data_IF_501773914755
#
_entry.id   IF_501773914755
#
_cell.length_a   1.000
_cell.length_b   1.000
_cell.length_c   1.000
_cell.angle_alpha   90.00
_cell.angle_beta   90.00
_cell.angle_gamma   90.00
#
_symmetry.space_group_name_H-M   'P 1'
#
loop_
_entity.id
_entity.type
_entity.pdbx_description
1 polymer ?
#
# COMPACT_ATOMS: atom_id res chain seq x y z
N UNK A 1 11.14 -11.74 -12.57
CA UNK A 1 11.91 -10.61 -12.08
C UNK A 1 11.45 -11.24 -10.54
N UNK A 2 12.81 -11.48 -9.83
CA UNK A 2 13.09 -11.55 -8.65
C UNK A 2 12.44 -10.47 -7.34
N UNK A 3 11.98 -10.97 -6.63
CA UNK A 3 11.19 -9.93 -5.62
C UNK A 3 12.20 -8.80 -5.03
N UNK A 4 13.54 -9.29 -4.81
CA UNK A 4 14.30 -8.20 -5.20
C UNK A 4 14.45 -6.92 -5.97
N UNK A 5 14.03 -6.84 -7.10
CA UNK A 5 13.62 -6.16 -7.89
C UNK A 5 12.78 -5.16 -7.89
N UNK A 6 11.89 -5.74 -7.41
CA UNK A 6 10.71 -5.08 -6.91
C UNK A 6 11.18 -4.34 -5.21
N UNK A 7 11.51 -5.04 -4.48
CA UNK A 7 12.21 -4.40 -3.62
C UNK A 7 13.48 -2.88 -3.36
N UNK A 8 13.91 -3.52 -4.46
CA UNK A 8 14.76 -2.08 -4.48
C UNK A 8 14.37 -0.97 -5.66
N UNK A 9 13.25 -1.22 -6.21
CA UNK A 9 12.99 0.16 -6.56
C UNK A 9 11.72 0.42 -5.88
N UNK A 10 11.33 -0.18 -4.97
CA UNK A 10 10.42 0.55 -3.92
C UNK A 10 10.71 1.57 -3.05
N UNK A 11 12.44 0.80 -2.48
CA UNK A 11 13.01 1.81 -1.68
C UNK A 11 13.57 2.86 -2.26
N UNK A 12 13.76 3.21 -3.38
CA UNK A 12 14.49 4.57 -3.73
C UNK A 12 13.63 5.35 -4.84
N UNK A 13 12.57 4.73 -5.40
CA UNK A 13 11.54 5.75 -5.78
C UNK A 13 9.96 6.15 -5.39
N UNK A 14 9.64 6.72 -5.87
CA UNK A 14 8.13 7.37 -5.11
C UNK A 14 7.37 6.20 -5.94
N UNK A 15 6.56 4.71 -5.27
CA UNK A 15 5.85 4.19 -5.76
C UNK A 15 4.37 4.93 -6.06
N UNK A 16 4.34 5.70 -5.34
CA UNK A 16 2.88 6.63 -5.64
C UNK A 16 2.86 6.67 -7.05
N UNK A 17 3.83 7.62 -7.85
CA UNK A 17 4.02 7.94 -9.03
C UNK A 17 4.28 6.53 -10.17
N UNK A 18 5.22 5.99 -9.85
CA UNK A 18 4.98 4.31 -10.25
C UNK A 18 3.79 3.50 -10.44
N UNK A 19 3.25 3.48 -9.37
CA UNK A 19 1.96 2.77 -9.74
C UNK A 19 0.88 3.69 -10.28
N UNK A 20 0.87 4.53 -10.32
CA UNK A 20 -0.21 5.45 -11.09
C UNK A 20 0.51 5.11 -12.57
N UNK A 21 1.58 5.67 -12.97
CA UNK A 21 2.13 5.38 -14.45
C UNK A 21 1.84 3.89 -14.73
N UNK A 22 2.01 2.84 -14.18
CA UNK A 22 2.10 1.48 -14.56
C UNK A 22 0.27 1.36 -14.63
N UNK A 23 -0.80 1.84 -13.94
CA UNK A 23 -2.21 2.23 -13.72
C UNK A 23 -2.55 2.20 -15.65
N UNK A 24 -1.90 4.12 -15.79
CA UNK A 24 -2.39 4.45 -16.52
C UNK A 24 -1.85 3.49 -18.41
N UNK A 25 -0.59 3.16 -18.02
CA UNK A 25 -0.34 2.43 -19.13
C UNK A 25 -0.77 0.78 -19.16
N UNK A 26 -1.33 0.61 -18.10
CA UNK A 26 -2.30 -1.00 -18.07
C UNK A 26 -3.81 -0.28 -18.52
N UNK A 27 -4.12 0.94 -18.90
CA UNK A 27 -5.56 1.43 -19.32
C UNK A 27 -5.00 2.01 -21.12
N UNK A 28 -3.94 2.14 -21.22
CA UNK A 28 -3.55 2.56 -22.43
C UNK A 28 -3.62 0.98 -23.07
N UNK A 29 -3.10 0.26 -22.47
CA UNK A 29 -2.72 -1.02 -23.20
C UNK A 29 -4.14 -2.03 -23.68
N UNK A 30 -5.04 -2.00 -22.60
CA UNK A 30 -6.45 -2.59 -22.56
C UNK A 30 -7.18 -2.06 -23.79
N UNK A 31 -6.89 -0.89 -23.81
CA UNK A 31 -7.69 0.09 -24.68
C UNK A 31 -8.16 -0.48 -26.40
N UNK A 32 -6.90 -1.06 -27.19
CA UNK A 32 -7.48 -2.02 -28.38
C UNK A 32 -8.67 -3.02 -27.92
N UNK A 33 -9.27 -3.34 -26.54
CA UNK A 33 -9.74 -4.58 -26.23
C UNK A 33 -11.10 -4.36 -25.61
N UNK A 34 -11.25 -3.16 -24.83
CA UNK A 34 -12.12 -2.73 -23.91
C UNK A 34 -13.37 -1.63 -24.81
N UNK A 35 -14.20 -2.63 -24.77
CA UNK A 35 -15.92 -1.68 -24.78
C UNK A 35 -15.76 -0.30 -24.46
N UNK A 36 -16.69 0.45 -25.62
CA UNK A 36 -17.29 1.95 -24.97
C UNK A 36 -17.54 1.58 -23.58
N UNK A 37 -18.74 0.90 -23.31
CA UNK A 37 -19.41 0.88 -22.07
C UNK A 37 -18.13 0.33 -21.19
N UNK A 38 -17.37 -0.52 -21.44
CA UNK A 38 -16.41 -0.88 -20.28
C UNK A 38 -15.76 0.00 -19.64
N UNK A 39 -15.39 0.74 -20.46
CA UNK A 39 -14.81 2.33 -20.45
C UNK A 39 -15.32 3.43 -19.91
N UNK A 40 -16.27 3.50 -20.13
CA UNK A 40 -17.47 4.38 -19.07
C UNK A 40 -17.10 4.17 -17.64
N UNK A 41 -17.56 2.35 -17.70
CA UNK A 41 -17.24 2.27 -16.09
C UNK A 41 -16.30 2.09 -15.28
N UNK A 42 -14.82 1.66 -16.28
CA UNK A 42 -13.67 2.05 -15.77
C UNK A 42 -13.66 3.30 -15.43
N UNK A 43 -13.87 4.38 -16.02
CA UNK A 43 -13.66 5.27 -15.56
C UNK A 43 -15.05 6.18 -14.09
N UNK A 44 -16.00 5.47 -14.25
CA UNK A 44 -16.47 5.64 -12.83
C UNK A 44 -16.80 4.91 -12.12
N UNK A 45 -15.77 3.78 -12.38
CA UNK A 45 -14.64 3.01 -11.03
C UNK A 45 -13.77 3.96 -10.03
N UNK A 46 -13.22 4.61 -11.03
CA UNK A 46 -12.03 5.43 -10.96
C UNK A 46 -12.42 6.51 -10.14
N UNK A 47 -13.61 7.15 -10.68
CA UNK A 47 -14.44 8.48 -9.46
C UNK A 47 -14.63 7.83 -8.13
N UNK A 48 -15.09 6.70 -8.13
CA UNK A 48 -15.52 6.33 -7.00
C UNK A 48 -14.91 5.91 -6.13
N UNK A 49 -13.37 5.66 -6.88
CA UNK A 49 -12.05 5.12 -5.51
C UNK A 49 -11.25 6.66 -5.45
N UNK A 50 -11.39 7.17 -6.17
CA UNK A 50 -10.78 8.55 -5.86
C UNK A 50 -11.70 9.44 -4.82
N UNK A 51 -12.93 9.43 -5.11
CA UNK A 51 -14.04 9.88 -3.73
C UNK A 51 -13.97 8.93 -2.35
N UNK A 52 -14.10 7.64 -2.57
CA UNK A 52 -12.97 6.63 -1.79
C UNK A 52 -12.26 7.48 -0.72
N UNK A 53 -10.83 7.64 -1.30
CA UNK A 53 -9.42 8.60 -1.10
C UNK A 53 -9.88 9.55 0.00
N UNK A 54 -10.28 10.46 -0.97
CA UNK A 54 -10.77 12.14 -0.19
C UNK A 54 -11.74 11.94 1.14
N UNK A 55 -12.72 10.93 1.01
CA UNK A 55 -13.66 10.62 2.58
C UNK A 55 -12.60 10.01 3.53
N UNK A 56 -11.18 9.41 2.84
CA UNK A 56 -10.36 8.25 3.89
C UNK A 56 -11.31 7.11 3.51
N UNK A 57 -12.15 6.66 3.14
CA UNK A 57 -12.95 5.53 2.99
C UNK A 57 -11.74 4.43 2.23
N UNK A 58 -10.81 3.89 2.83
CA UNK A 58 -9.99 3.03 2.23
C UNK A 58 -9.98 1.70 1.89
N UNK A 59 -11.25 1.30 2.56
CA UNK A 59 -12.35 0.14 2.13
C UNK A 59 -12.56 0.31 0.19
N UNK A 60 -13.96 1.29 0.78
CA UNK A 60 -14.52 1.71 -0.66
C UNK A 60 -13.18 1.85 -1.56
N UNK A 61 -12.43 2.23 -1.49
CA UNK A 61 -11.43 2.94 -2.57
C UNK A 61 -10.22 1.35 -3.18
N UNK A 62 -10.22 0.31 -2.29
CA UNK A 62 -9.62 -0.68 -2.46
C UNK A 62 -10.79 -1.58 -3.41
N UNK A 63 -12.34 -1.75 -2.96
CA UNK A 63 -12.80 -2.30 -3.85
C UNK A 63 -13.39 -1.15 -5.45
N UNK A 64 -13.06 -0.37 -5.43
CA UNK A 64 -13.52 0.16 -6.86
C UNK A 64 -12.09 -0.04 -7.81
N UNK A 65 -10.64 -0.47 -6.99
CA UNK A 65 -9.65 -0.61 -7.32
C UNK A 65 -9.26 -2.22 -7.62
N UNK A 66 -10.06 -2.59 -7.07
CA UNK A 66 -10.35 -4.56 -6.94
C UNK A 66 -10.90 -4.69 -8.60
N UNK A 67 -12.00 -3.82 -8.77
CA UNK A 67 -13.26 -3.86 -10.03
C UNK A 67 -12.17 -3.26 -11.20
N UNK A 68 -11.42 -2.26 -11.25
CA UNK A 68 -10.81 -1.91 -11.90
C UNK A 68 -9.88 -3.04 -12.68
N UNK A 69 -9.33 -3.87 -11.51
CA UNK A 69 -8.02 -5.28 -11.77
C UNK A 69 -8.70 -6.01 -12.78
N UNK A 70 -10.15 -6.77 -11.93
CA UNK A 70 -10.95 -7.62 -12.64
C UNK A 70 -11.49 -7.25 -14.10
N UNK A 71 -11.66 -5.45 -14.58
CA UNK A 71 -11.57 -5.54 -16.15
C UNK A 71 -10.92 -5.73 -17.13
N UNK A 72 -9.55 -4.96 -16.34
CA UNK A 72 -8.18 -5.27 -16.97
C UNK A 72 -7.90 -6.81 -17.18
N UNK A 73 -7.74 -7.60 -16.01
CA UNK A 73 -7.98 -8.78 -16.14
C UNK A 73 -8.43 -9.26 -17.36
N UNK A 74 -9.67 -9.30 -17.63
CA UNK A 74 -10.35 -9.68 -18.29
C UNK A 74 -10.44 -9.58 -20.05
N UNK A 75 -9.79 -8.85 -20.48
CA UNK A 75 -9.24 -7.99 -21.53
C UNK A 75 -7.46 -8.53 -21.85
N UNK A 76 -6.49 -8.49 -21.01
CA UNK A 76 -5.21 -8.62 -20.89
C UNK A 76 -4.55 -9.59 -19.81
N UNK A 77 -4.14 -10.65 -20.21
CA UNK A 77 -3.34 -11.78 -19.00
C UNK A 77 -2.38 -11.46 -18.74
N UNK A 78 -1.31 -10.80 -19.51
CA UNK A 78 -0.07 -9.84 -19.16
C UNK A 78 -0.24 -9.04 -19.12
N UNK A 79 -0.70 -7.87 -19.34
CA UNK A 79 -0.83 -6.31 -18.18
C UNK A 79 -1.19 -6.60 -16.93
N UNK A 80 -2.05 -7.53 -16.70
CA UNK A 80 -2.45 -8.11 -14.62
C UNK A 80 -1.75 -8.48 -14.29
N UNK A 81 -0.21 -8.85 -14.79
CA UNK A 81 0.84 -9.22 -13.95
C UNK A 81 1.64 -8.41 -13.20
N UNK A 82 2.19 -7.60 -14.54
CA UNK A 82 2.86 -6.35 -13.78
C UNK A 82 2.34 -5.30 -13.12
N UNK A 83 0.80 -5.14 -13.61
CA UNK A 83 -0.29 -4.44 -12.94
C UNK A 83 -0.10 -4.92 -11.19
N UNK A 84 -0.12 -5.72 -11.46
CA UNK A 84 -0.83 -6.17 -10.01
C UNK A 84 0.51 -6.57 -9.11
N UNK A 85 1.73 -6.71 -9.19
CA UNK A 85 2.79 -6.53 -8.72
C UNK A 85 3.40 -5.38 -7.99
N UNK A 86 3.03 -4.49 -9.15
CA UNK A 86 3.32 -3.33 -8.67
C UNK A 86 2.54 -2.67 -8.06
N UNK A 87 0.99 -2.52 -7.98
CA UNK A 87 -0.02 -2.13 -7.23
C UNK A 87 -0.15 -3.47 -5.83
N UNK A 88 0.39 -4.22 -5.73
CA UNK A 88 0.92 -4.79 -4.38
C UNK A 88 1.97 -4.15 -3.48
N UNK A 89 2.86 -4.07 -4.33
CA UNK A 89 3.79 -3.03 -3.77
C UNK A 89 3.71 -2.23 -3.23
N UNK A 90 3.00 -1.10 -3.66
CA UNK A 90 2.25 -0.01 -3.50
C UNK A 90 1.51 0.04 -2.40
N UNK A 91 0.91 -0.74 -2.07
CA UNK A 91 -0.25 -0.86 -1.06
C UNK A 91 0.09 -1.46 0.31
N UNK A 92 1.50 -2.61 0.38
CA UNK A 92 2.57 -3.02 1.09
C UNK A 92 3.25 -1.43 2.12
N UNK A 93 3.84 -0.37 0.80
CA UNK A 93 4.37 0.57 1.15
C UNK A 93 3.27 1.73 2.24
N UNK A 94 1.96 1.67 1.40
CA UNK A 94 1.34 2.08 2.47
C UNK A 94 0.58 1.80 3.89
N UNK A 95 0.69 0.42 3.36
CA UNK A 95 0.24 -0.06 4.99
C UNK A 95 1.43 0.40 5.53
N UNK A 96 2.56 -0.08 5.68
CA UNK A 96 3.71 0.59 5.98
C UNK A 96 3.54 1.70 6.88
N UNK A 97 3.47 2.67 6.25
CA UNK A 97 3.17 4.01 6.35
C UNK A 97 1.61 4.06 7.40
N UNK A 98 0.99 3.63 7.70
CA UNK A 98 -0.45 3.23 8.37
C UNK A 98 0.24 2.76 9.72
N UNK A 99 1.66 1.43 9.75
CA UNK A 99 1.83 1.34 11.21
C UNK A 99 2.35 2.19 11.54
N UNK A 100 3.52 2.90 10.98
CA UNK A 100 4.22 3.80 11.61
C UNK A 100 3.43 5.06 12.35
N UNK A 101 2.27 5.20 11.81
CA UNK A 101 0.97 6.31 12.47
C UNK A 101 0.14 5.58 13.62
N UNK A 102 0.70 4.50 14.36
CA UNK A 102 0.10 3.29 15.20
C UNK A 102 -0.89 2.74 15.13
N UNK A 103 -1.17 2.52 13.68
CA UNK A 103 -2.21 1.54 13.54
C UNK A 103 -1.69 0.11 13.63
N UNK A 104 -2.59 -0.69 14.33
CA UNK A 104 -2.09 -2.34 14.44
C UNK A 104 -1.83 -2.96 13.62
N UNK A 105 -0.82 -4.55 12.93
CA UNK A 105 -0.73 -5.52 11.81
C UNK A 105 -2.52 -5.25 11.11
N UNK A 106 -3.18 -5.80 12.05
CA UNK A 106 -4.22 -6.39 11.05
C UNK A 106 -4.80 -4.95 10.56
N UNK A 107 -5.13 -4.21 11.63
CA UNK A 107 -5.81 -2.90 10.93
C UNK A 107 -5.47 -2.22 9.07
N UNK A 108 -3.89 -2.05 9.22
CA UNK A 108 -3.10 -1.69 8.53
C UNK A 108 -3.26 -2.91 7.08
N UNK A 109 -3.24 -3.91 7.28
CA UNK A 109 -3.40 -4.87 6.02
C UNK A 109 -4.87 -5.07 5.93
N UNK A 110 -6.11 -4.93 6.99
CA UNK A 110 -7.33 -4.38 6.40
C UNK A 110 -7.59 -3.27 5.70
N UNK A 111 -7.15 -2.20 5.69
CA UNK A 111 -7.41 -1.15 5.44
C UNK A 111 -6.51 -0.93 3.70
N UNK A 112 -5.37 -1.89 3.67
CA UNK A 112 -4.92 -2.08 2.51
C UNK A 112 -5.43 -2.92 1.81
N UNK A 113 -6.07 -3.65 1.96
CA UNK A 113 -6.82 -5.45 1.80
C UNK A 113 -5.36 -5.89 1.24
N UNK A 114 -4.40 -6.23 2.00
CA UNK A 114 -3.24 -6.89 2.11
C UNK A 114 -3.74 -8.13 3.25
N UNK A 115 -2.71 -9.11 3.16
CA UNK A 115 -2.83 -10.00 4.16
C UNK A 115 -1.67 -9.93 5.41
N UNK A 116 -2.12 -9.63 6.61
CA UNK A 116 -1.07 -9.68 7.58
C UNK A 116 0.23 -10.12 7.59
N UNK A 117 0.52 -11.23 6.93
CA UNK A 117 1.64 -11.98 5.98
C UNK A 117 2.90 -10.75 5.27
N UNK A 118 1.98 -10.00 4.26
CA UNK A 118 2.56 -9.04 3.53
C UNK A 118 3.39 -8.22 3.89
N UNK A 119 2.52 -7.66 5.17
CA UNK A 119 3.13 -6.45 6.04
C UNK A 119 4.28 -6.77 7.19
N UNK A 120 3.57 -8.15 7.32
CA UNK A 120 5.09 -8.30 8.79
C UNK A 120 6.23 -9.17 7.96
N UNK A 121 6.07 -9.32 6.68
CA UNK A 121 7.42 -9.59 5.54
C UNK A 121 7.84 -8.80 5.55
N UNK A 122 7.54 -7.47 5.54
CA UNK A 122 7.98 -6.13 4.73
C UNK A 122 8.62 -5.52 5.85
N UNK A 123 7.74 -5.41 7.04
CA UNK A 123 8.39 -4.83 8.26
C UNK A 123 9.62 -5.31 9.01
N UNK A 124 9.49 -7.09 8.86
CA UNK A 124 10.57 -7.42 9.16
C UNK A 124 11.90 -7.06 8.32
N UNK A 125 11.72 -6.82 7.39
CA UNK A 125 12.92 -6.98 6.20
C UNK A 125 13.30 -5.37 6.69
N UNK A 126 12.16 -4.23 6.89
CA UNK A 126 12.48 -2.95 6.91
C UNK A 126 12.69 -2.66 8.14
N UNK A 127 13.85 -3.08 8.66
CA UNK A 127 13.91 -2.35 9.83
C UNK A 127 13.50 -1.38 10.05
N UNK A 128 12.23 -1.09 11.18
CA UNK A 128 11.62 0.10 11.55
C UNK A 128 12.78 0.20 12.55
N UNK A 129 14.20 0.32 12.37
CA UNK A 129 15.43 0.66 13.34
C UNK A 129 15.84 1.64 12.45
N UNK A 130 15.47 2.65 12.36
CA UNK A 130 16.59 4.08 12.59
C UNK A 130 16.01 5.37 12.56
N UNK A 131 14.48 5.83 12.78
CA UNK A 131 14.18 6.87 12.86
C UNK A 131 13.50 7.33 14.14
N UNK A 132 14.10 6.35 15.39
CA UNK A 132 13.25 6.52 16.88
C UNK A 132 15.00 7.31 17.05
N UNK A 133 15.21 8.72 17.16
CA UNK A 133 15.39 9.49 18.14
C UNK A 133 15.20 9.24 19.43
N UNK A 134 15.74 8.65 20.24
CA UNK A 134 15.49 8.27 21.16
C UNK A 134 14.82 9.68 22.07
N UNK A 135 13.75 9.99 22.25
CA UNK A 135 13.30 11.33 22.56
C UNK A 135 13.50 11.72 23.90
N UNK A 136 14.38 10.66 25.15
CA UNK A 136 14.49 10.20 26.33
C UNK A 136 15.38 9.10 26.05
N UNK A 137 16.49 9.77 26.84
CA UNK A 137 17.47 8.47 26.76
C UNK A 137 17.46 7.20 28.32
N UNK A 138 17.87 6.56 27.62
CA UNK A 138 17.64 4.73 28.56
C UNK A 138 17.61 5.33 30.08
N UNK A 139 18.45 6.16 30.46
CA UNK A 139 18.39 6.56 31.95
C UNK A 139 17.39 7.13 32.43
N UNK A 140 17.08 8.17 32.11
CA UNK A 140 15.82 8.28 32.08
C UNK A 140 14.90 7.89 32.16
N UNK A 141 14.68 7.72 31.17
CA UNK A 141 13.26 6.30 31.10
C UNK A 141 13.01 5.46 32.76
N UNK A 142 14.41 4.56 33.23
CA UNK A 142 14.39 3.84 34.28
C UNK A 142 13.87 4.59 35.27
N UNK A 143 14.82 5.99 35.47
CA UNK A 143 14.34 6.86 36.44
C UNK A 143 13.09 7.09 36.76
N UNK A 144 12.19 6.96 35.44
CA UNK A 144 10.82 7.76 35.27
C UNK A 144 10.28 6.49 36.03
N UNK A 145 10.38 5.69 35.49
CA UNK A 145 9.71 3.63 35.65
C UNK A 145 9.98 3.93 37.24
N UNK A 146 11.19 3.79 37.73
CA UNK A 146 11.34 4.29 39.36
C UNK A 146 10.83 4.79 40.37
N UNK A 147 10.14 5.95 39.87
CA UNK A 147 9.41 7.12 40.05
C UNK A 147 7.79 6.92 40.06
N UNK A 148 7.45 6.01 39.16
CA UNK A 148 6.24 5.50 39.02
C UNK A 148 5.69 4.20 39.89
N UNK A 149 6.78 2.98 40.01
CA UNK A 149 6.76 2.32 40.94
C UNK A 149 7.17 2.41 42.56
N UNK A 150 7.51 3.99 42.56
CA UNK A 150 8.05 4.22 44.25
C UNK A 150 8.72 2.94 44.72
N UNK A 151 9.92 2.54 43.75
CA UNK A 151 11.18 2.06 44.07
C UNK A 151 11.73 2.54 44.55
N UNK A 152 12.08 3.25 45.40
CA UNK A 152 13.31 4.18 45.68
C UNK A 152 14.06 3.03 46.46
#
# INVERSE_FOLDING_TARGET
MSDHAIEDVALHKDLDLISMTVLLYSLYKIDACISKEDSRTILEEMEQALQGLEKRNLGKYNQHIKNIFKMIKSCNAKVKEHLNDVMHAARIKKGTALLEKGLSIGQAAGLMGLSNWDLQQYVGKTNIQEHEHEAVHAEQRVKNALQIFKVT
#
